data_IF_108135437051
#
_entry.id   IF_108135437051
#
_cell.length_a   1.000
_cell.length_b   1.000
_cell.length_c   1.000
_cell.angle_alpha   90.00
_cell.angle_beta   90.00
_cell.angle_gamma   90.00
#
_symmetry.space_group_name_H-M   'P 1'
#
loop_
_entity.id
_entity.type
_entity.pdbx_description
1 polymer ?
#
# COMPACT_ATOMS: atom_id res chain seq x y z
N UNK A 1 -38.43 28.28 22.55
CA UNK A 1 -37.79 27.31 23.88
C UNK A 1 -38.14 26.00 23.53
N UNK A 2 -37.20 25.11 24.08
CA UNK A 2 -36.88 23.89 24.05
C UNK A 2 -37.51 22.76 22.69
N UNK A 3 -37.05 22.11 22.23
CA UNK A 3 -36.46 20.75 21.63
C UNK A 3 -35.75 20.43 20.36
N UNK A 4 -34.24 21.07 20.46
CA UNK A 4 -33.12 20.71 19.85
C UNK A 4 -32.06 19.70 20.14
N UNK A 5 -32.33 19.12 21.44
CA UNK A 5 -31.34 19.16 22.51
C UNK A 5 -31.16 17.52 22.54
N UNK A 6 -31.77 17.15 21.63
CA UNK A 6 -31.87 15.04 21.65
C UNK A 6 -30.84 14.88 20.28
N UNK A 7 -30.28 15.36 19.17
CA UNK A 7 -29.53 14.51 18.07
C UNK A 7 -28.03 15.33 18.91
N UNK A 8 -27.66 15.45 19.34
CA UNK A 8 -26.11 16.18 19.60
C UNK A 8 -25.82 15.15 20.93
N UNK A 9 -26.15 13.64 21.60
CA UNK A 9 -25.53 12.78 22.27
C UNK A 9 -25.11 11.62 21.89
N UNK A 10 -25.61 10.97 20.68
CA UNK A 10 -24.87 10.28 19.76
C UNK A 10 -23.39 10.42 18.45
N UNK A 11 -23.26 11.41 18.99
CA UNK A 11 -22.20 11.53 18.27
C UNK A 11 -20.46 11.82 19.32
N UNK A 12 -20.68 11.77 20.41
CA UNK A 12 -19.57 11.76 21.56
C UNK A 12 -18.74 10.17 21.98
N UNK A 13 -19.55 9.03 21.57
CA UNK A 13 -19.01 8.05 22.23
C UNK A 13 -17.54 7.51 21.40
N UNK A 14 -17.21 8.13 20.16
CA UNK A 14 -15.78 7.30 19.58
C UNK A 14 -15.05 8.08 19.74
N UNK A 15 -14.83 9.17 20.38
CA UNK A 15 -13.61 10.15 20.56
C UNK A 15 -12.60 10.26 21.48
N UNK A 16 -12.55 9.49 22.26
CA UNK A 16 -11.50 8.96 23.19
C UNK A 16 -10.69 7.04 23.18
N UNK A 17 -9.87 7.34 22.11
CA UNK A 17 -8.85 6.65 21.72
C UNK A 17 -7.92 6.01 20.31
N UNK A 18 -6.80 6.95 20.66
CA UNK A 18 -5.58 7.19 19.98
C UNK A 18 -5.69 8.06 18.91
N UNK A 19 -4.34 8.67 19.48
CA UNK A 19 -3.90 9.85 17.70
C UNK A 19 -3.83 8.50 16.79
N UNK A 20 -4.91 7.60 16.40
CA UNK A 20 -4.88 6.38 15.63
C UNK A 20 -4.93 6.82 14.41
N UNK A 21 -4.23 6.31 12.94
CA UNK A 21 -4.18 6.03 11.91
C UNK A 21 -5.81 6.16 11.29
N UNK A 22 -6.05 6.97 10.57
CA UNK A 22 -6.90 7.01 9.46
C UNK A 22 -7.00 5.83 8.33
N UNK A 23 -8.44 5.44 8.39
CA UNK A 23 -8.21 5.10 6.92
C UNK A 23 -7.62 5.55 5.83
N UNK A 24 -8.04 6.77 5.78
CA UNK A 24 -7.58 7.94 4.57
C UNK A 24 -6.05 7.96 4.39
N UNK A 25 -5.76 7.50 5.86
CA UNK A 25 -3.96 7.81 5.66
C UNK A 25 -3.54 6.13 5.34
N UNK A 26 -3.89 5.40 5.62
CA UNK A 26 -4.18 3.87 5.48
C UNK A 26 -3.87 3.82 3.93
N UNK A 27 -5.08 4.31 3.24
CA UNK A 27 -5.45 4.20 1.68
C UNK A 27 -4.26 5.71 0.95
N UNK A 28 -3.96 6.17 1.51
CA UNK A 28 -3.02 7.35 0.97
C UNK A 28 -1.74 6.52 0.88
N UNK A 29 -1.06 5.68 1.88
CA UNK A 29 0.31 5.40 2.14
C UNK A 29 0.33 4.00 1.51
N UNK A 30 -0.75 3.23 1.64
CA UNK A 30 -0.94 2.40 0.53
C UNK A 30 -1.19 2.55 -1.15
N UNK A 31 -1.48 3.81 -1.47
CA UNK A 31 -1.48 4.48 -2.43
C UNK A 31 0.16 4.57 -3.66
N UNK A 32 0.89 5.57 -2.04
CA UNK A 32 2.14 6.08 -2.35
C UNK A 32 3.17 4.65 -2.52
N UNK A 33 2.58 3.52 -1.51
CA UNK A 33 3.78 2.55 -1.80
C UNK A 33 3.49 1.61 -3.37
N UNK A 34 2.50 2.11 -4.06
CA UNK A 34 2.37 1.30 -4.97
C UNK A 34 2.46 2.46 -6.22
N UNK A 35 2.62 3.34 -6.26
CA UNK A 35 3.26 4.55 -7.11
C UNK A 35 5.12 4.69 -6.95
N UNK A 36 5.38 4.30 -5.56
CA UNK A 36 6.70 4.18 -5.60
C UNK A 36 7.39 2.73 -6.18
N UNK A 37 6.46 1.53 -5.98
CA UNK A 37 6.92 0.40 -6.84
C UNK A 37 6.77 0.17 -8.11
N UNK A 38 5.60 1.12 -8.60
CA UNK A 38 5.61 1.23 -9.99
C UNK A 38 6.94 2.00 -10.39
N UNK A 39 6.76 3.12 -10.18
CA UNK A 39 8.14 3.78 -10.61
C UNK A 39 9.34 3.84 -10.30
N UNK A 40 9.84 2.42 -9.23
CA UNK A 40 11.12 1.74 -9.39
C UNK A 40 11.12 0.76 -10.24
N UNK A 41 9.75 0.34 -10.77
CA UNK A 41 9.67 -0.55 -11.87
C UNK A 41 9.87 -0.25 -13.36
N UNK A 42 9.56 1.21 -13.21
CA UNK A 42 9.42 1.60 -14.84
C UNK A 42 10.63 2.32 -15.31
N UNK A 43 12.00 2.61 -14.01
CA UNK A 43 12.82 3.43 -13.39
C UNK A 43 14.02 1.97 -13.88
N UNK A 44 13.88 0.83 -13.79
CA UNK A 44 14.70 -0.40 -14.11
C UNK A 44 14.66 -0.51 -15.98
N UNK A 45 15.24 -0.12 -16.36
CA UNK A 45 15.43 -0.28 -17.82
C UNK A 45 16.71 -1.36 -17.98
N UNK A 46 17.36 -1.35 -17.33
CA UNK A 46 18.67 -2.34 -17.65
C UNK A 46 19.08 -3.10 -16.56
N UNK A 47 19.64 -4.15 -16.61
CA UNK A 47 20.42 -5.00 -15.37
C UNK A 47 21.24 -4.46 -14.53
N UNK A 48 21.61 -3.18 -14.94
CA UNK A 48 22.66 -2.06 -14.25
C UNK A 48 21.92 -1.65 -12.75
N UNK A 49 20.80 -1.23 -13.19
CA UNK A 49 19.67 -0.68 -12.24
C UNK A 49 19.45 -1.78 -11.14
N UNK A 50 19.54 -2.92 -11.28
CA UNK A 50 19.19 -4.06 -10.02
C UNK A 50 19.73 -3.86 -8.77
N UNK A 51 21.13 -2.94 -8.47
CA UNK A 51 21.39 -2.91 -7.14
C UNK A 51 20.47 -1.80 -6.64
N UNK A 52 20.25 -0.53 -7.21
CA UNK A 52 19.45 0.34 -6.99
C UNK A 52 17.75 0.03 -6.99
N UNK A 53 17.24 -0.63 -8.12
CA UNK A 53 15.64 -1.34 -7.76
C UNK A 53 15.67 -2.00 -6.49
N UNK A 54 16.71 -3.18 -6.11
CA UNK A 54 16.77 -4.10 -5.03
C UNK A 54 16.51 -3.27 -3.64
N UNK A 55 18.08 -1.96 -3.48
CA UNK A 55 17.72 -1.06 -2.54
C UNK A 55 16.27 -0.36 -2.15
N UNK A 56 15.19 -0.16 -3.37
CA UNK A 56 14.18 0.57 -3.56
C UNK A 56 13.36 -0.80 -2.83
N UNK A 57 13.62 -1.28 -3.73
CA UNK A 57 12.34 -2.62 -3.14
C UNK A 57 12.35 -3.08 -1.65
N UNK A 58 13.51 -2.79 -0.41
CA UNK A 58 13.93 -3.24 0.36
C UNK A 58 12.96 -2.20 1.57
N UNK A 59 13.47 -0.93 0.91
CA UNK A 59 12.72 0.17 1.49
C UNK A 59 10.60 0.28 1.72
N UNK A 60 10.09 -0.33 0.18
CA UNK A 60 8.70 -0.22 0.01
C UNK A 60 8.78 -1.33 0.91
N UNK A 61 9.12 -2.64 0.86
CA UNK A 61 8.92 -3.93 2.15
C UNK A 61 9.22 -3.33 3.22
N UNK A 62 10.25 -2.63 3.75
CA UNK A 62 9.74 -2.14 4.94
C UNK A 62 8.61 -1.37 5.46
N UNK A 63 8.15 -0.19 4.20
CA UNK A 63 7.03 0.67 4.54
C UNK A 63 5.88 -0.43 4.78
N UNK A 64 5.53 -1.32 3.95
CA UNK A 64 4.52 -2.52 3.50
C UNK A 64 4.05 -3.23 4.88
N UNK A 65 5.23 -3.61 5.34
CA UNK A 65 5.17 -3.84 7.02
C UNK A 65 4.53 -3.23 8.11
N UNK A 66 5.09 -1.82 7.08
CA UNK A 66 5.01 -0.67 8.58
C UNK A 66 3.19 -0.83 8.30
N UNK A 67 2.65 -0.42 7.51
CA UNK A 67 0.87 -0.45 6.41
C UNK A 67 0.71 -1.29 7.07
N UNK A 68 0.99 -2.93 6.94
CA UNK A 68 0.13 -4.05 7.28
C UNK A 68 -0.22 -3.94 8.99
N UNK A 69 0.76 -3.64 10.04
CA UNK A 69 0.72 -3.32 10.81
C UNK A 69 -0.29 -2.54 11.56
N UNK A 70 -0.14 -1.20 10.67
CA UNK A 70 -1.22 -0.33 11.05
C UNK A 70 -2.55 -0.32 10.86
N UNK A 71 -2.48 -1.08 9.26
CA UNK A 71 -3.99 -1.57 8.77
C UNK A 71 -4.73 -2.64 9.82
N UNK A 72 -3.89 -3.56 10.29
CA UNK A 72 -4.31 -4.35 11.50
C UNK A 72 -5.00 -4.09 12.65
N UNK A 73 -3.97 -2.93 13.14
CA UNK A 73 -4.41 -2.68 14.70
C UNK A 73 -5.96 -1.29 13.93
N UNK A 74 -6.25 -0.66 12.93
CA UNK A 74 -7.13 0.45 12.67
C UNK A 74 -8.34 -0.74 12.45
N UNK A 75 -8.24 -1.86 11.54
CA UNK A 75 -8.76 -2.70 11.12
C UNK A 75 -10.15 -3.73 12.19
N UNK A 76 -8.90 -4.18 13.71
CA UNK A 76 -9.05 -4.77 14.96
C UNK A 76 -10.44 -4.11 15.54
N UNK A 77 -10.90 -2.93 15.52
CA UNK A 77 -11.98 -2.19 16.32
C UNK A 77 -13.26 -2.43 14.90
N UNK A 78 -12.74 -2.03 13.81
CA UNK A 78 -13.74 -1.89 13.03
C UNK A 78 -14.76 -2.95 12.49
N UNK A 79 -15.92 -2.74 11.84
CA UNK A 79 -17.22 -3.78 11.67
C UNK A 79 -16.60 -4.08 10.20
N UNK A 80 -17.26 -5.22 9.79
CA UNK A 80 -16.93 -5.93 8.28
C UNK A 80 -17.64 -4.92 7.38
N UNK A 81 -18.59 -4.05 7.65
CA UNK A 81 -19.21 -2.99 6.41
C UNK A 81 -17.92 -2.02 6.01
N UNK A 82 -17.54 -1.41 7.68
CA UNK A 82 -16.37 -0.33 7.39
C UNK A 82 -15.05 -1.13 6.99
N UNK A 83 -14.78 -2.20 7.08
CA UNK A 83 -13.62 -2.60 6.21
C UNK A 83 -13.83 -3.04 5.28
N UNK A 84 -14.55 -3.45 4.42
CA UNK A 84 -15.66 -3.91 3.52
C UNK A 84 -15.56 -1.88 2.36
N UNK A 85 -15.71 -1.13 2.85
CA UNK A 85 -15.89 0.06 2.22
C UNK A 85 -14.70 0.68 1.92
N UNK A 86 -13.42 0.27 3.13
CA UNK A 86 -12.03 0.44 3.29
C UNK A 86 -11.64 0.24 2.33
N UNK A 87 -11.80 -1.45 2.34
CA UNK A 87 -11.22 -2.15 1.10
C UNK A 87 -11.70 -1.90 -0.66
N UNK A 88 -12.94 -1.12 -0.58
CA UNK A 88 -13.47 -0.73 -1.91
C UNK A 88 -12.68 0.81 -2.32
N UNK A 89 -12.90 1.20 -0.97
CA UNK A 89 -12.01 2.79 -1.62
C UNK A 89 -10.22 2.41 -2.24
N UNK A 90 -9.73 1.31 -1.33
CA UNK A 90 -8.12 0.97 -1.64
C UNK A 90 -8.53 0.79 -3.18
N UNK A 91 -9.47 -0.51 -3.16
CA UNK A 91 -9.23 -0.94 -4.55
C UNK A 91 -9.44 0.31 -5.76
N UNK A 92 -10.76 1.25 -5.62
CA UNK A 92 -10.76 2.13 -6.53
C UNK A 92 -9.65 2.95 -6.86
N UNK A 93 -8.41 3.49 -5.92
CA UNK A 93 -7.42 4.45 -5.47
C UNK A 93 -6.13 3.72 -6.10
N UNK A 94 -6.12 2.09 -5.78
CA UNK A 94 -4.98 1.56 -6.57
C UNK A 94 -5.11 1.03 -8.02
N UNK A 95 -6.51 0.71 -8.59
CA UNK A 95 -7.04 0.03 -10.22
C UNK A 95 -6.23 0.83 -10.78
N UNK A 96 -5.60 1.74 -11.12
CA UNK A 96 -4.88 2.69 -12.27
C UNK A 96 -3.48 2.44 -11.97
N UNK A 97 -3.29 1.94 -10.69
CA UNK A 97 -1.66 1.66 -10.31
C UNK A 97 -1.86 0.60 -10.94
N UNK A 98 -2.65 -0.63 -10.71
CA UNK A 98 -2.33 -2.17 -10.58
C UNK A 98 -2.19 -2.36 -11.84
N UNK A 99 -2.87 -1.28 -13.08
CA UNK A 99 -2.66 -1.53 -14.45
C UNK A 99 -1.25 -1.21 -15.03
N UNK A 100 -1.32 -0.21 -14.43
CA UNK A 100 0.77 0.21 -14.60
C UNK A 100 1.75 -0.91 -14.16
N UNK A 101 1.24 -1.02 -13.17
CA UNK A 101 2.41 -2.04 -12.92
C UNK A 101 2.32 -3.18 -13.22
N UNK A 102 1.20 -3.70 -13.94
CA UNK A 102 1.24 -4.82 -14.46
C UNK A 102 1.79 -4.52 -16.26
N UNK A 103 1.35 -3.50 -16.88
CA UNK A 103 2.14 -3.47 -18.10
C UNK A 103 4.09 -3.11 -17.90
N UNK A 104 4.60 -2.64 -16.38
CA UNK A 104 5.83 -2.72 -16.47
C UNK A 104 6.11 -4.36 -15.94
N UNK A 105 5.78 -5.07 -15.11
CA UNK A 105 6.15 -5.81 -15.06
C UNK A 105 6.18 -7.01 -16.65
N UNK A 106 4.99 -7.10 -17.09
CA UNK A 106 5.08 -7.41 -18.31
C UNK A 106 6.27 -6.99 -19.09
N UNK A 107 6.67 -5.76 -19.44
CA UNK A 107 7.82 -5.09 -20.29
C UNK A 107 9.01 -5.74 -19.61
N UNK A 108 9.16 -5.66 -17.98
CA UNK A 108 10.40 -6.40 -17.89
C UNK A 108 10.06 -8.33 -18.39
N UNK A 109 9.36 -8.76 -17.77
CA UNK A 109 9.33 -10.32 -18.34
C UNK A 109 9.63 -10.51 -19.85
N UNK A 110 9.15 -9.43 -20.87
CA UNK A 110 9.42 -10.23 -22.00
C UNK A 110 10.78 -9.21 -22.52
N UNK A 111 11.48 -8.89 -22.06
CA UNK A 111 12.86 -8.49 -21.44
C UNK A 111 13.23 -9.91 -20.93
N UNK A 112 14.53 -10.40 -21.68
CA UNK A 112 15.08 -11.76 -21.28
C UNK A 112 16.24 -11.13 -20.44
N UNK A 113 17.27 -9.99 -20.68
CA UNK A 113 18.03 -9.48 -19.76
C UNK A 113 17.52 -9.21 -18.48
N UNK A 114 16.52 -8.15 -18.65
CA UNK A 114 15.49 -7.72 -17.85
C UNK A 114 15.15 -8.98 -16.61
N UNK A 115 14.34 -9.81 -16.93
CA UNK A 115 13.93 -11.04 -16.16
C UNK A 115 14.82 -11.89 -15.77
N UNK A 116 15.75 -12.05 -16.48
CA UNK A 116 17.06 -13.08 -15.67
C UNK A 116 17.93 -11.96 -14.38
N UNK A 117 17.91 -10.88 -14.84
CA UNK A 117 18.55 -9.83 -13.41
C UNK A 117 17.56 -9.41 -12.25
N UNK A 118 15.75 -9.28 -12.71
CA UNK A 118 14.99 -9.48 -11.43
C UNK A 118 15.00 -10.72 -10.86
N UNK A 119 15.04 -11.73 -11.73
CA UNK A 119 14.85 -13.39 -11.16
C UNK A 119 16.08 -13.29 -10.03
N UNK A 120 17.15 -13.14 -9.97
CA UNK A 120 18.23 -12.90 -9.44
C UNK A 120 18.34 -11.78 -8.15
N UNK A 121 17.43 -10.93 -8.37
CA UNK A 121 17.01 -10.06 -7.54
C UNK A 121 16.01 -10.02 -6.26
N UNK A 122 14.94 -11.10 -6.83
CA UNK A 122 14.20 -11.94 -6.23
C UNK A 122 14.97 -13.07 -5.23
N UNK A 123 15.59 -13.68 -5.61
CA UNK A 123 16.46 -15.05 -4.98
C UNK A 123 17.52 -14.12 -3.94
N UNK A 124 17.91 -13.06 -4.35
CA UNK A 124 18.77 -12.15 -3.20
C UNK A 124 17.44 -11.34 -1.88
N UNK A 125 16.54 -11.13 -2.30
CA UNK A 125 15.95 -10.38 -1.73
C UNK A 125 14.81 -11.70 -0.66
N UNK A 126 14.93 -12.48 -0.99
CA UNK A 126 14.25 -13.81 -0.08
C UNK A 126 15.40 -14.68 0.47
N UNK A 127 16.40 -14.64 0.25
CA UNK A 127 17.84 -14.78 1.02
C UNK A 127 18.16 -13.94 2.31
N UNK A 128 17.33 -12.42 2.27
CA UNK A 128 17.44 -11.46 3.45
C UNK A 128 16.07 -11.78 4.83
N UNK A 129 15.38 -12.89 4.44
CA UNK A 129 14.34 -13.44 5.19
C UNK A 129 14.76 -13.95 6.34
#
# INVERSE_FOLDING_TARGET
MRSIAWFLVVSCVGFLASCGDSVDSVVDDQVSIFEDLTEALADYKSADDAEDLGSTLEKINKRMKDLSKRRAELFKNMSDDERTKADEQISKSTEHLQEKFGQEITRIMMNPKLAASMEKLGDKLESFK
#
